data_IF_728866046828
#
_entry.id   IF_728866046828
#
_cell.length_a   1.000
_cell.length_b   1.000
_cell.length_c   1.000
_cell.angle_alpha   90.00
_cell.angle_beta   90.00
_cell.angle_gamma   90.00
#
_symmetry.space_group_name_H-M   'P 1'
#
loop_
_entity.id
_entity.type
_entity.pdbx_description
1 polymer ?
#
# COMPACT_ATOMS: atom_id res chain seq x y z
N UNK A 1 31.55 9.66 1.92
CA UNK A 1 30.76 9.96 1.92
C UNK A 1 29.69 9.75 2.64
N UNK A 2 29.42 10.33 3.91
CA UNK A 2 28.00 9.51 4.45
C UNK A 2 26.91 10.51 4.31
N UNK A 3 26.87 11.53 3.25
CA UNK A 3 25.60 12.44 2.79
C UNK A 3 25.63 11.65 1.82
N UNK A 4 26.32 10.73 0.63
CA UNK A 4 26.11 10.63 -1.06
C UNK A 4 24.75 9.30 -0.88
N UNK A 5 25.54 8.49 -0.09
CA UNK A 5 24.71 6.86 0.14
C UNK A 5 23.52 7.52 0.64
N UNK A 6 23.10 8.33 1.40
CA UNK A 6 21.90 8.43 1.96
C UNK A 6 20.88 9.46 0.50
N UNK A 7 21.60 10.04 -0.33
CA UNK A 7 20.67 10.40 -1.36
C UNK A 7 20.87 9.42 -2.15
N UNK A 8 21.44 8.68 -2.69
CA UNK A 8 21.30 7.49 -3.54
C UNK A 8 20.21 6.85 -2.74
N UNK A 9 20.28 6.22 -1.51
CA UNK A 9 19.24 5.65 -1.17
C UNK A 9 17.90 5.96 -0.89
N UNK A 10 17.51 7.89 -1.00
CA UNK A 10 16.10 7.99 -0.83
C UNK A 10 15.88 8.20 -2.83
N UNK A 11 16.47 8.45 -3.51
CA UNK A 11 16.32 8.26 -5.21
C UNK A 11 16.13 7.13 -5.48
N UNK A 12 16.93 5.90 -4.50
CA UNK A 12 16.44 4.23 -5.28
C UNK A 12 14.87 3.97 -4.94
N UNK A 13 14.23 4.38 -3.49
CA UNK A 13 13.47 4.16 -3.17
C UNK A 13 12.37 4.69 -3.34
N UNK A 14 12.24 5.45 -4.48
CA UNK A 14 11.29 5.70 -5.34
C UNK A 14 10.95 4.89 -6.82
N UNK A 15 9.72 4.28 -6.18
CA UNK A 15 9.16 3.60 -7.51
C UNK A 15 9.36 4.70 -8.97
N UNK A 16 10.22 3.31 -10.18
CA UNK A 16 10.16 4.34 -11.49
C UNK A 16 9.07 4.24 -12.34
N UNK A 17 7.67 3.27 -11.63
CA UNK A 17 6.59 3.53 -12.13
C UNK A 17 6.10 3.25 -11.48
N UNK A 18 4.03 3.72 -11.71
CA UNK A 18 3.00 3.42 -11.43
C UNK A 18 2.64 2.76 -11.16
N UNK A 19 3.02 1.21 -12.27
CA UNK A 19 2.32 -0.03 -12.34
C UNK A 19 1.84 -0.86 -10.15
N UNK A 20 2.96 -0.39 -9.21
CA UNK A 20 3.21 -1.13 -7.97
C UNK A 20 1.69 -0.20 -7.52
N UNK A 21 1.46 0.85 -7.77
CA UNK A 21 0.16 1.73 -7.09
C UNK A 21 -1.14 1.23 -7.79
N UNK A 22 -0.83 1.32 -8.98
CA UNK A 22 -1.77 1.01 -10.25
C UNK A 22 -3.05 -0.41 -9.84
N UNK A 23 -2.01 -1.45 -9.40
CA UNK A 23 -2.20 -3.07 -9.09
C UNK A 23 -3.15 -2.90 -7.79
N UNK A 24 -2.68 -1.94 -6.77
CA UNK A 24 -3.03 -1.52 -5.49
C UNK A 24 -4.67 -0.81 -5.79
N UNK A 25 -4.93 0.02 -6.57
CA UNK A 25 -6.28 0.77 -7.06
C UNK A 25 -6.88 -0.34 -7.81
N UNK A 26 -6.65 -1.40 -8.68
CA UNK A 26 -7.01 -2.51 -9.30
C UNK A 26 -7.88 -3.54 -7.99
N UNK A 27 -7.01 -3.44 -7.21
CA UNK A 27 -7.29 -4.61 -6.09
C UNK A 27 -8.54 -4.01 -5.21
N UNK A 28 -8.46 -2.88 -4.97
CA UNK A 28 -9.21 -1.91 -4.29
C UNK A 28 -10.49 -1.33 -4.86
N UNK A 29 -10.79 -1.27 -6.26
CA UNK A 29 -12.12 -1.55 -6.71
C UNK A 29 -12.99 -2.60 -6.47
N UNK A 30 -12.66 -3.38 -6.04
CA UNK A 30 -13.15 -4.69 -5.83
C UNK A 30 -13.90 -4.52 -4.19
N UNK A 31 -13.15 -3.32 -3.74
CA UNK A 31 -13.70 -3.26 -2.03
C UNK A 31 -14.51 -2.13 -2.30
N UNK A 32 -14.21 -1.36 -3.14
CA UNK A 32 -15.39 -0.14 -3.35
C UNK A 32 -16.97 -0.41 -3.78
N UNK A 33 -16.58 -1.35 -4.85
CA UNK A 33 -17.74 -1.54 -5.84
C UNK A 33 -18.50 -2.58 -6.11
N UNK A 34 -17.94 -3.61 -5.11
CA UNK A 34 -18.77 -4.78 -5.75
C UNK A 34 -18.45 -5.87 -4.45
N UNK A 35 -18.62 -5.43 -3.11
CA UNK A 35 -18.39 -6.61 -1.95
C UNK A 35 -19.12 -5.54 -1.01
N UNK A 36 -19.04 -4.12 -0.83
CA UNK A 36 -18.89 -3.18 -0.04
C UNK A 36 -19.58 -2.03 -0.05
N UNK A 37 -20.67 -1.56 -0.37
CA UNK A 37 -21.00 -0.54 -1.31
C UNK A 37 -21.50 0.85 -0.50
N UNK A 38 -20.83 0.96 0.75
CA UNK A 38 -21.10 1.82 1.47
C UNK A 38 -19.74 2.40 2.66
N UNK A 39 -18.63 2.02 2.48
CA UNK A 39 -17.43 2.56 2.73
C UNK A 39 -17.00 3.53 2.91
N UNK A 40 -16.55 4.27 4.10
CA UNK A 40 -16.16 6.08 3.59
C UNK A 40 -14.61 5.86 3.07
N UNK A 41 -14.13 6.47 2.74
CA UNK A 41 -12.72 6.59 2.00
C UNK A 41 -11.78 6.44 3.10
N UNK A 42 -12.01 6.98 4.36
CA UNK A 42 -10.90 6.97 5.27
C UNK A 42 -10.72 5.50 5.65
N UNK A 43 -12.40 4.80 5.64
CA UNK A 43 -12.17 3.16 5.41
C UNK A 43 -11.09 2.31 4.35
N UNK A 44 -11.48 2.87 3.17
CA UNK A 44 -11.13 2.61 2.24
C UNK A 44 -9.90 2.44 2.39
N UNK A 45 -8.78 3.46 2.55
CA UNK A 45 -7.69 4.07 2.73
C UNK A 45 -7.23 2.74 4.14
N UNK A 46 -7.59 2.74 5.09
CA UNK A 46 -7.12 2.12 6.18
C UNK A 46 -6.87 0.78 5.71
N UNK A 47 -8.10 0.16 5.49
CA UNK A 47 -7.96 -1.29 4.77
C UNK A 47 -7.07 -1.61 3.94
N UNK A 48 -6.53 -0.78 2.82
CA UNK A 48 -5.31 -1.17 2.15
C UNK A 48 -4.32 -0.60 2.27
N UNK A 49 -3.93 0.28 3.33
CA UNK A 49 -3.23 0.24 4.24
C UNK A 49 -2.83 -1.04 5.22
N UNK A 50 -3.68 -1.52 6.43
CA UNK A 50 -3.63 -2.55 6.59
C UNK A 50 -3.23 -4.31 5.90
N UNK A 51 -3.95 -3.93 4.65
CA UNK A 51 -3.32 -5.07 3.70
C UNK A 51 -1.59 -5.10 3.40
N UNK A 52 -1.38 -3.48 3.25
CA UNK A 52 0.36 -3.37 2.52
C UNK A 52 0.88 -4.06 4.10
N UNK A 53 0.97 -3.35 5.59
CA UNK A 53 1.33 -4.26 6.03
C UNK A 53 1.41 -5.23 6.25
N UNK A 54 0.18 -5.96 6.47
CA UNK A 54 -0.08 -7.51 6.59
C UNK A 54 0.91 -7.99 5.62
N UNK A 55 0.97 -7.50 4.32
CA UNK A 55 2.20 -8.39 3.48
C UNK A 55 3.59 -8.24 3.80
N UNK A 56 3.67 -6.97 4.42
CA UNK A 56 5.26 -6.34 4.73
C UNK A 56 5.67 -6.91 5.79
N UNK A 57 4.74 -7.87 6.84
CA UNK A 57 4.68 -8.33 8.17
C UNK A 57 5.33 -7.55 8.68
N UNK A 58 4.53 -6.28 9.35
CA UNK A 58 5.26 -5.17 9.85
C UNK A 58 3.26 -5.26 11.06
N UNK A 59 2.53 -6.36 10.95
CA UNK A 59 1.53 -6.49 11.56
C UNK A 59 1.25 -7.69 11.37
N UNK A 60 0.85 -8.31 12.55
CA UNK A 60 0.25 -10.16 12.34
C UNK A 60 -0.85 -10.09 12.14
N UNK A 61 -1.81 -10.41 11.23
CA UNK A 61 -2.78 -10.83 10.89
C UNK A 61 -3.36 -11.63 11.69
N UNK A 62 -3.88 -12.15 12.80
CA UNK A 62 -3.84 -13.49 13.21
C UNK A 62 -5.58 -13.73 12.90
N UNK A 63 -5.72 -14.12 11.10
CA UNK A 63 -6.73 -15.11 10.91
C UNK A 63 -6.69 -16.49 11.66
N UNK A 64 -7.76 -17.22 12.44
CA UNK A 64 -8.35 -18.29 12.92
C UNK A 64 -8.95 -18.58 11.97
#
# INVERSE_FOLDING_TARGET
>A
FPTLYKMALDTHAIPPMSAAIERVFSGAGLTVSDRRNRLQSDIIEATECLKSWSRSRLVESRVL
#
